data_IF_442064868387
#
_entry.id   IF_442064868387
#
_cell.length_a   1.000
_cell.length_b   1.000
_cell.length_c   1.000
_cell.angle_alpha   90.00
_cell.angle_beta   90.00
_cell.angle_gamma   90.00
#
_symmetry.space_group_name_H-M   'P 1'
#
loop_
_entity.id
_entity.type
_entity.pdbx_description
1 polymer ?
#
# COMPACT_ATOMS: atom_id res chain seq x y z
N UNK A 1 -61.46 -57.49 5.57
CA UNK A 1 -61.24 -56.00 4.55
C UNK A 1 -59.72 -56.19 4.89
N UNK A 2 -58.77 -56.19 3.88
CA UNK A 2 -57.31 -55.89 4.48
C UNK A 2 -57.00 -54.76 3.94
N UNK A 3 -56.51 -54.21 4.44
CA UNK A 3 -55.77 -52.50 4.20
C UNK A 3 -54.60 -52.70 3.78
N UNK A 4 -54.18 -52.49 2.40
CA UNK A 4 -52.64 -52.50 2.22
C UNK A 4 -51.90 -51.17 1.94
N UNK A 5 -51.19 -50.92 3.06
CA UNK A 5 -50.37 -49.82 3.20
C UNK A 5 -49.17 -49.67 2.01
N UNK A 6 -49.13 -48.62 0.93
CA UNK A 6 -48.38 -48.61 -0.44
C UNK A 6 -47.46 -47.22 0.40
N UNK A 7 -46.26 -47.51 0.84
CA UNK A 7 -45.15 -46.96 1.16
C UNK A 7 -44.56 -46.24 0.46
N UNK A 8 -44.54 -45.08 -0.47
CA UNK A 8 -43.84 -44.57 -1.69
C UNK A 8 -42.45 -43.87 -0.79
N UNK A 9 -41.16 -44.95 -1.74
CA UNK A 9 -39.55 -44.16 -1.05
C UNK A 9 -39.97 -43.09 -2.00
N UNK A 10 -39.54 -41.70 -1.55
CA UNK A 10 -39.03 -40.24 -2.14
C UNK A 10 -37.66 -40.51 -1.92
N UNK A 11 -37.08 -40.77 -3.77
CA UNK A 11 -35.42 -40.11 -3.15
C UNK A 11 -35.48 -38.90 -3.60
N UNK A 12 -34.60 -38.50 -2.52
CA UNK A 12 -34.23 -37.06 -2.74
C UNK A 12 -32.50 -37.51 -2.92
N UNK A 13 -32.79 -36.75 -4.73
CA UNK A 13 -31.46 -36.27 -5.54
C UNK A 13 -30.76 -35.10 -4.54
N UNK A 14 -29.62 -35.02 -4.39
CA UNK A 14 -28.79 -34.07 -3.35
C UNK A 14 -28.34 -33.51 -4.53
N UNK A 15 -28.46 -32.33 -5.31
CA UNK A 15 -28.04 -31.18 -6.32
C UNK A 15 -26.71 -31.00 -5.42
N UNK A 16 -25.37 -31.49 -5.70
CA UNK A 16 -24.08 -31.05 -5.70
C UNK A 16 -24.14 -30.02 -6.12
N UNK A 17 -24.20 -28.47 -5.46
CA UNK A 17 -23.80 -27.15 -6.19
C UNK A 17 -22.54 -26.97 -6.14
N UNK A 18 -21.42 -27.06 -7.39
CA UNK A 18 -20.59 -26.64 -7.49
C UNK A 18 -20.33 -25.45 -6.78
N UNK A 19 -19.43 -25.69 -5.65
CA UNK A 19 -19.10 -24.27 -4.65
C UNK A 19 -18.23 -23.40 -5.80
N UNK A 20 -18.21 -22.44 -5.49
CA UNK A 20 -17.31 -21.51 -5.77
C UNK A 20 -16.12 -21.12 -5.19
N UNK A 21 -15.51 -21.43 -6.12
CA UNK A 21 -13.97 -21.92 -5.87
C UNK A 21 -13.80 -20.45 -6.25
N UNK A 22 -13.07 -19.74 -4.85
CA UNK A 22 -12.91 -18.46 -4.68
C UNK A 22 -11.11 -18.42 -5.48
N UNK A 23 -10.90 -18.25 -6.49
CA UNK A 23 -9.89 -17.75 -7.00
C UNK A 23 -8.94 -17.22 -5.98
N UNK A 24 -8.29 -18.01 -5.85
CA UNK A 24 -7.27 -17.54 -4.47
C UNK A 24 -5.53 -16.73 -5.24
N UNK A 25 -5.50 -16.00 -4.66
CA UNK A 25 -4.22 -15.33 -5.38
C UNK A 25 -2.74 -16.31 -5.02
N UNK A 26 -2.23 -16.36 -6.08
CA UNK A 26 -0.73 -16.94 -5.96
C UNK A 26 0.28 -16.43 -6.39
N UNK A 27 1.25 -16.13 -6.28
CA UNK A 27 2.85 -16.06 -6.66
C UNK A 27 2.94 -16.46 -8.10
N UNK A 28 2.62 -17.70 -8.43
CA UNK A 28 2.67 -18.15 -9.64
C UNK A 28 1.60 -17.86 -10.95
N UNK A 29 0.37 -16.87 -10.52
CA UNK A 29 -0.88 -16.95 -11.13
C UNK A 29 -0.64 -16.70 -12.73
N UNK A 30 0.41 -15.57 -12.78
CA UNK A 30 0.92 -15.40 -14.38
C UNK A 30 1.92 -16.06 -15.05
N UNK A 31 2.58 -17.09 -14.28
CA UNK A 31 3.60 -18.15 -14.96
C UNK A 31 3.65 -18.80 -16.27
N UNK A 32 2.03 -19.19 -16.47
CA UNK A 32 1.76 -19.82 -17.73
C UNK A 32 1.01 -18.24 -18.94
N UNK A 33 0.70 -17.09 -18.59
CA UNK A 33 0.35 -16.75 -19.29
C UNK A 33 0.79 -15.40 -19.63
N UNK A 34 1.47 -15.23 -18.86
CA UNK A 34 2.61 -14.06 -19.03
C UNK A 34 3.97 -14.21 -18.11
N UNK A 35 4.76 -14.92 -18.76
CA UNK A 35 6.27 -15.47 -17.81
C UNK A 35 6.99 -14.06 -17.80
N UNK A 36 7.17 -13.62 -18.62
CA UNK A 36 7.76 -12.44 -18.39
C UNK A 36 7.35 -11.31 -18.11
N UNK A 37 6.57 -11.24 -17.09
CA UNK A 37 5.70 -10.13 -16.15
C UNK A 37 6.35 -9.63 -15.00
N UNK A 38 7.20 -10.63 -14.49
CA UNK A 38 8.25 -9.94 -13.30
C UNK A 38 9.55 -9.16 -13.74
N UNK A 39 9.69 -9.66 -14.84
CA UNK A 39 11.50 -9.04 -15.52
C UNK A 39 11.14 -7.78 -16.08
N UNK A 40 9.65 -7.49 -16.79
CA UNK A 40 9.09 -6.47 -17.57
C UNK A 40 8.80 -5.44 -16.17
N UNK A 41 8.26 -5.87 -15.07
CA UNK A 41 8.01 -4.56 -13.86
C UNK A 41 9.20 -4.68 -13.35
N UNK A 42 9.61 -5.09 -13.28
CA UNK A 42 11.28 -5.01 -12.54
C UNK A 42 12.27 -4.09 -13.33
N UNK A 43 12.72 -4.19 -14.57
CA UNK A 43 12.92 -3.80 -15.38
C UNK A 43 12.98 -2.50 -15.80
N UNK A 44 11.43 -1.70 -15.26
CA UNK A 44 10.87 -0.43 -15.69
C UNK A 44 11.20 0.52 -14.41
N UNK A 45 10.71 -0.77 -13.44
CA UNK A 45 11.32 -0.01 -12.26
C UNK A 45 12.51 0.39 -11.93
N UNK A 46 13.39 -0.42 -12.17
CA UNK A 46 14.76 0.04 -12.34
C UNK A 46 15.03 0.92 -12.76
N UNK A 47 14.93 1.19 -13.96
CA UNK A 47 15.24 2.83 -14.49
C UNK A 47 14.23 4.09 -13.99
N UNK A 48 13.16 3.36 -13.42
CA UNK A 48 12.97 4.57 -12.62
C UNK A 48 13.51 5.16 -11.45
N UNK A 49 13.72 4.17 -10.86
CA UNK A 49 14.31 4.70 -9.22
C UNK A 49 15.94 4.69 -9.42
N UNK A 50 16.39 4.51 -10.58
CA UNK A 50 18.14 5.14 -10.98
C UNK A 50 17.91 6.32 -11.41
N UNK A 51 16.83 6.61 -12.09
CA UNK A 51 16.44 7.56 -12.68
C UNK A 51 15.91 9.04 -11.27
N UNK A 52 15.37 8.15 -9.98
CA UNK A 52 14.51 9.27 -9.24
C UNK A 52 14.72 8.41 -8.04
N UNK A 53 15.27 8.35 -6.89
CA UNK A 53 15.03 7.16 -5.72
C UNK A 53 13.79 7.25 -5.18
N UNK A 54 13.51 8.50 -5.43
CA UNK A 54 12.33 8.86 -4.44
C UNK A 54 11.05 8.38 -4.84
N UNK A 55 11.38 7.80 -6.48
CA UNK A 55 10.15 7.17 -7.04
C UNK A 55 9.35 5.87 -6.55
N UNK A 56 10.94 4.91 -5.85
CA UNK A 56 10.03 3.88 -5.32
C UNK A 56 9.10 3.87 -4.17
N UNK A 57 9.90 5.11 -2.87
CA UNK A 57 8.82 5.90 -2.30
C UNK A 57 7.48 5.87 -2.52
N UNK A 58 7.35 6.68 -3.67
CA UNK A 58 6.21 6.98 -4.30
C UNK A 58 5.21 6.12 -4.87
N UNK A 59 6.00 4.81 -5.46
CA UNK A 59 5.17 3.87 -5.84
C UNK A 59 4.56 2.78 -4.80
N UNK A 60 5.66 2.76 -3.91
CA UNK A 60 5.47 1.69 -2.67
C UNK A 60 3.75 2.76 -2.00
N UNK A 61 4.12 3.76 -1.64
CA UNK A 61 2.59 4.38 -0.79
C UNK A 61 1.97 4.27 -2.02
N UNK A 62 1.54 4.44 -3.25
CA UNK A 62 0.34 4.66 -4.23
C UNK A 62 -0.06 3.22 -4.42
N UNK A 63 0.59 1.95 -4.21
CA UNK A 63 0.04 0.80 -3.61
C UNK A 63 -0.72 0.73 -1.83
N UNK A 64 -0.30 1.00 -1.14
CA UNK A 64 -0.44 1.55 0.06
C UNK A 64 -2.05 2.55 0.24
N UNK A 65 -2.38 3.25 -0.65
CA UNK A 65 -3.48 4.45 -0.87
C UNK A 65 -4.36 3.51 -1.87
N UNK A 66 -4.03 2.73 -2.59
CA UNK A 66 -4.59 1.51 -3.24
C UNK A 66 -5.42 0.77 -1.92
N UNK A 67 -4.81 -0.23 -1.51
CA UNK A 67 -4.83 -1.38 -0.45
C UNK A 67 -5.88 -0.46 0.95
N UNK A 68 -5.90 0.51 0.88
CA UNK A 68 -6.68 1.21 2.13
C UNK A 68 -7.59 1.36 1.79
N UNK A 69 -8.00 1.71 0.15
CA UNK A 69 -9.10 2.15 -0.52
C UNK A 69 -9.83 1.19 -1.18
N UNK A 70 -10.85 0.29 -0.45
CA UNK A 70 -11.79 -0.36 -1.35
C UNK A 70 -11.26 -1.62 -1.40
N UNK A 71 -10.05 -1.99 -0.94
CA UNK A 71 -9.14 -2.74 -1.34
C UNK A 71 -8.07 -2.44 -2.87
N UNK A 72 -6.92 -3.78 -2.72
CA UNK A 72 -6.07 -3.37 -4.08
C UNK A 72 -6.64 -3.85 -5.57
N UNK A 73 -7.29 -2.93 -5.56
CA UNK A 73 -8.56 -3.31 -7.17
C UNK A 73 -8.03 -1.83 -7.79
N UNK A 74 -6.64 -1.13 -7.95
CA UNK A 74 -6.02 -0.22 -9.16
C UNK A 74 -7.60 0.88 -8.89
N UNK A 75 -8.47 1.21 -8.00
CA UNK A 75 -9.30 2.19 -8.15
C UNK A 75 -8.56 3.60 -8.18
N UNK A 76 -7.42 3.36 -7.17
CA UNK A 76 -6.44 4.80 -7.25
C UNK A 76 -6.06 5.07 -8.48
N UNK A 77 -5.90 4.33 -9.64
CA UNK A 77 -5.25 4.27 -10.93
C UNK A 77 -6.11 5.13 -11.71
N UNK A 78 -7.35 5.26 -11.90
CA UNK A 78 -8.72 5.68 -12.17
C UNK A 78 -8.79 7.68 -12.33
N UNK A 79 -8.39 8.36 -13.62
CA UNK A 79 -8.62 9.58 -14.08
C UNK A 79 -9.94 10.05 -13.81
N UNK A 80 -10.24 11.05 -13.37
CA UNK A 80 -11.93 11.89 -13.35
C UNK A 80 -12.25 12.25 -14.68
N UNK A 81 -13.30 11.42 -14.86
CA UNK A 81 -14.71 11.59 -16.53
C UNK A 81 -15.86 11.80 -16.01
N UNK A 82 -16.56 11.83 -17.13
CA UNK A 82 -17.77 12.61 -17.05
C UNK A 82 -18.95 11.20 -16.37
N UNK A 83 -18.38 10.35 -15.74
CA UNK A 83 -19.06 9.17 -15.42
C UNK A 83 -18.32 9.01 -13.87
N UNK A 84 -17.16 8.86 -13.62
CA UNK A 84 -16.34 8.79 -12.61
C UNK A 84 -15.94 9.63 -12.04
N UNK A 85 -15.61 9.90 -10.62
CA UNK A 85 -15.28 10.80 -10.10
C UNK A 85 -13.64 10.03 -8.73
N UNK A 86 -12.55 10.26 -9.73
CA UNK A 86 -11.39 9.64 -9.49
C UNK A 86 -11.21 10.19 -8.06
N UNK A 87 -9.79 9.26 -7.41
CA UNK A 87 -9.42 9.57 -5.98
C UNK A 87 -8.28 10.23 -5.93
N UNK A 88 -7.63 10.37 -7.18
CA UNK A 88 -6.62 11.21 -7.07
C UNK A 88 -6.68 12.74 -6.34
N UNK A 89 -7.62 13.43 -6.86
CA UNK A 89 -7.69 14.80 -6.39
C UNK A 89 -8.68 14.45 -5.11
N UNK A 90 -8.68 13.29 -3.90
CA UNK A 90 -9.11 13.58 -2.89
C UNK A 90 -7.74 14.04 -1.51
N UNK A 91 -8.56 14.39 -0.72
CA UNK A 91 -7.80 15.33 0.36
C UNK A 91 -6.29 14.61 0.70
N UNK A 92 -6.30 13.39 1.24
CA UNK A 92 -5.01 12.44 1.33
C UNK A 92 -3.94 12.22 0.19
N UNK A 93 -4.35 12.53 -0.91
CA UNK A 93 -3.77 11.90 -2.61
C UNK A 93 -3.39 13.23 -2.99
N UNK A 94 -4.57 14.17 -2.79
CA UNK A 94 -4.09 15.73 -3.92
C UNK A 94 -2.70 16.32 -4.07
N UNK A 95 -2.18 16.62 -4.48
CA UNK A 95 -0.61 17.34 -4.63
C UNK A 95 0.27 16.26 -3.94
N UNK A 96 -0.12 14.83 -3.98
CA UNK A 96 0.52 14.17 -3.00
C UNK A 96 1.20 12.71 -3.60
N UNK A 97 0.18 12.09 -3.63
CA UNK A 97 0.12 10.87 -4.59
C UNK A 97 1.23 11.09 -6.10
N UNK A 98 2.17 10.31 -6.25
CA UNK A 98 2.93 10.32 -7.93
C UNK A 98 3.17 9.36 -8.29
N UNK A 99 4.01 9.41 -9.72
CA UNK A 99 4.38 7.82 -10.08
C UNK A 99 3.29 7.21 -10.84
N UNK A 100 2.04 7.47 -11.26
CA UNK A 100 1.17 7.33 -12.30
C UNK A 100 1.61 6.89 -13.58
N UNK A 101 2.43 7.61 -13.71
CA UNK A 101 3.14 7.61 -15.59
C UNK A 101 4.12 6.78 -15.63
N UNK A 102 4.67 6.10 -14.01
CA UNK A 102 5.25 4.91 -14.25
C UNK A 102 4.52 3.62 -14.61
N UNK A 103 3.30 3.96 -13.77
CA UNK A 103 2.73 2.36 -13.94
C UNK A 103 2.38 2.26 -15.16
N UNK A 104 1.55 3.59 -16.23
CA UNK A 104 0.78 3.54 -17.38
C UNK A 104 2.09 3.10 -18.41
N UNK A 105 3.61 3.35 -18.03
CA UNK A 105 4.58 2.67 -18.59
C UNK A 105 4.92 1.17 -18.63
N UNK A 106 4.68 0.84 -17.26
CA UNK A 106 4.60 -0.51 -16.91
C UNK A 106 4.17 -1.44 -17.77
N UNK A 107 2.63 -0.87 -17.48
CA UNK A 107 1.38 -1.56 -18.25
C UNK A 107 1.26 -1.28 -19.47
N UNK A 108 1.68 -0.48 -20.42
CA UNK A 108 1.91 -0.64 -21.91
C UNK A 108 3.02 -1.75 -22.52
N UNK A 109 4.51 -1.82 -21.47
CA UNK A 109 5.08 -2.59 -21.86
C UNK A 109 4.41 -3.97 -20.92
N UNK A 110 3.72 -4.77 -20.62
CA UNK A 110 2.92 -5.56 -20.48
C UNK A 110 1.86 -6.14 -21.19
N UNK A 111 1.20 -5.15 -21.93
CA UNK A 111 0.14 -5.24 -22.83
C UNK A 111 1.19 -5.45 -24.17
N UNK A 112 2.29 -4.84 -24.72
CA UNK A 112 2.84 -5.73 -25.58
C UNK A 112 3.39 -7.17 -25.42
N UNK A 113 3.87 -7.69 -24.46
CA UNK A 113 4.38 -9.04 -24.23
C UNK A 113 2.85 -9.93 -24.24
N UNK A 114 1.83 -9.55 -23.43
CA UNK A 114 0.82 -10.24 -22.70
C UNK A 114 -0.83 -9.67 -22.69
N UNK A 115 -1.17 -9.27 -23.69
CA UNK A 115 -2.16 -8.39 -24.07
C UNK A 115 -3.22 -9.21 -23.44
N UNK A 116 -3.84 -7.93 -22.94
CA UNK A 116 -5.35 -8.36 -22.02
C UNK A 116 -5.67 -9.21 -20.61
N UNK A 117 -3.99 -9.36 -20.13
CA UNK A 117 -3.85 -10.67 -19.45
C UNK A 117 -3.61 -10.21 -17.61
N UNK A 118 -2.81 -9.12 -17.85
CA UNK A 118 -2.52 -8.74 -16.58
C UNK A 118 -3.24 -7.25 -16.07
N UNK A 119 -3.73 -7.28 -14.86
CA UNK A 119 -4.44 -6.57 -14.22
C UNK A 119 -3.58 -5.55 -13.44
N UNK A 120 -3.87 -4.15 -13.82
CA UNK A 120 -3.26 -2.64 -12.87
C UNK A 120 -2.93 -2.67 -11.52
N UNK A 121 -3.76 -3.46 -10.79
CA UNK A 121 -3.62 -3.74 -9.90
C UNK A 121 -2.91 -5.29 -9.29
N UNK A 122 -2.11 -5.93 -9.90
CA UNK A 122 -1.36 -6.83 -10.26
C UNK A 122 -0.06 -6.21 -10.27
N UNK A 123 -0.30 -4.91 -11.16
CA UNK A 123 1.62 -4.51 -11.89
C UNK A 123 1.85 -3.34 -10.83
N UNK A 124 0.62 -2.86 -9.60
CA UNK A 124 1.07 -2.15 -9.10
C UNK A 124 1.83 -2.73 -7.99
N UNK A 125 0.84 -3.68 -7.18
CA UNK A 125 1.50 -4.46 -6.59
C UNK A 125 2.88 -5.15 -6.64
N UNK A 126 3.30 -5.55 -7.76
CA UNK A 126 4.33 -6.40 -8.46
C UNK A 126 5.56 -4.68 -8.29
N UNK A 127 5.40 -3.83 -8.36
CA UNK A 127 5.91 -2.42 -8.51
C UNK A 127 6.98 -1.95 -7.44
N UNK A 128 5.13 -2.15 -6.63
CA UNK A 128 5.91 -2.13 -5.01
C UNK A 128 6.89 -2.98 -4.06
N UNK A 129 6.31 -4.37 -4.60
CA UNK A 129 7.62 -4.92 -4.07
C UNK A 129 9.49 -4.47 -4.50
N UNK A 130 8.93 -4.13 -6.15
CA UNK A 130 10.17 -3.95 -6.99
C UNK A 130 10.44 -2.83 -5.92
N UNK A 131 10.06 -1.81 -6.10
CA UNK A 131 10.58 -0.45 -5.60
C UNK A 131 11.23 -0.44 -3.82
N UNK A 132 10.73 -1.23 -3.03
CA UNK A 132 11.70 -1.58 -1.83
C UNK A 132 12.80 -2.67 -1.81
N UNK A 133 12.89 -3.19 -2.73
CA UNK A 133 13.97 -4.41 -2.97
C UNK A 133 15.22 -3.38 -3.79
N UNK A 134 14.66 -2.57 -4.79
CA UNK A 134 16.05 -1.57 -5.58
C UNK A 134 15.97 -1.16 -4.82
N UNK A 135 15.28 0.11 -3.43
CA UNK A 135 16.42 0.63 -2.42
C UNK A 135 17.18 -0.52 -1.42
N UNK A 136 17.21 -1.49 -1.46
CA UNK A 136 17.95 -2.21 -0.92
C UNK A 136 17.63 -2.71 0.67
N UNK A 137 15.60 -2.87 0.77
CA UNK A 137 14.56 -3.72 1.40
C UNK A 137 14.52 -4.90 1.16
N UNK A 138 13.62 -5.94 2.10
CA UNK A 138 13.61 -6.93 1.77
C UNK A 138 13.00 -7.64 0.40
N UNK A 139 12.93 -8.82 -0.29
CA UNK A 139 11.72 -9.04 -1.72
C UNK A 139 11.24 -9.85 -0.60
N UNK A 140 9.56 -9.92 -1.63
CA UNK A 140 8.80 -11.39 -0.80
C UNK A 140 8.19 -11.69 -2.47
N UNK A 141 7.57 -13.05 -1.88
CA UNK A 141 6.70 -13.24 -3.27
C UNK A 141 5.09 -12.73 -3.08
N UNK A 142 5.07 -11.82 -4.21
CA UNK A 142 3.50 -11.33 -4.31
C UNK A 142 2.59 -11.67 -4.76
N UNK A 143 1.77 -12.25 -3.87
CA UNK A 143 0.66 -12.97 -4.06
C UNK A 143 -0.14 -12.38 -5.48
N UNK A 144 -0.59 -12.76 -6.58
CA UNK A 144 -1.21 -12.21 -8.00
C UNK A 144 -2.37 -12.74 -8.19
N UNK A 145 -3.45 -12.33 -9.01
CA UNK A 145 -4.66 -12.78 -9.37
C UNK A 145 -5.33 -11.46 -9.13
N UNK A 146 -5.27 -10.48 -8.76
CA UNK A 146 -6.09 -9.16 -8.67
C UNK A 146 -6.78 -8.86 -10.15
N UNK A 147 -7.91 -8.44 -9.36
CA UNK A 147 -8.47 -7.45 -11.11
C UNK A 147 -8.91 -6.37 -10.41
N UNK A 148 -8.91 -5.29 -11.78
CA UNK A 148 -9.47 -4.16 -11.29
C UNK A 148 -10.95 -3.64 -11.27
N UNK A 149 -10.66 -2.43 -10.37
CA UNK A 149 -12.15 -2.03 -9.89
C UNK A 149 -12.69 -1.25 -10.96
N UNK A 150 -13.97 -1.21 -11.90
CA UNK A 150 -15.17 -0.44 -12.25
C UNK A 150 -15.55 0.65 -11.79
N UNK A 151 -14.54 1.12 -10.58
CA UNK A 151 -15.04 2.34 -9.99
C UNK A 151 -13.98 2.80 -9.05
N UNK A 152 -14.19 3.94 -8.68
CA UNK A 152 -13.39 4.89 -7.58
C UNK A 152 -14.21 4.98 -6.58
N UNK A 153 -13.18 5.00 -5.24
CA UNK A 153 -14.25 5.21 -3.91
C UNK A 153 -13.60 6.73 -3.54
N UNK A 154 -14.01 7.94 -4.11
CA UNK A 154 -13.21 8.79 -3.43
C UNK A 154 -13.50 9.54 -2.12
N UNK A 155 -14.73 9.49 -1.46
CA UNK A 155 -15.36 9.32 -0.42
C UNK A 155 -14.59 8.55 0.74
N UNK A 156 -14.29 7.09 0.20
CA UNK A 156 -13.78 6.53 1.28
C UNK A 156 -12.07 6.85 1.53
N UNK A 157 -11.29 7.43 0.31
CA UNK A 157 -10.21 8.26 0.81
C UNK A 157 -10.01 8.84 2.00
N UNK A 158 -10.63 10.17 2.11
CA UNK A 158 -10.31 10.86 3.74
C UNK A 158 -11.07 9.83 4.78
N UNK A 159 -11.95 8.91 4.83
CA UNK A 159 -12.34 8.13 5.76
C UNK A 159 -11.61 6.92 6.38
N UNK A 160 -10.68 6.15 5.25
CA UNK A 160 -9.86 5.02 5.56
C UNK A 160 -8.62 5.45 5.75
N UNK A 161 -7.63 6.68 4.74
CA UNK A 161 -6.67 6.79 4.94
C UNK A 161 -6.10 7.31 6.73
N UNK A 162 -5.38 6.98 6.68
CA UNK A 162 -4.89 8.19 8.35
C UNK A 162 -3.86 9.09 7.70
N UNK A 163 -4.08 10.04 8.39
CA UNK A 163 -3.83 11.74 8.66
C UNK A 163 -1.85 11.33 9.33
N UNK A 164 -0.98 12.31 8.84
CA UNK A 164 -0.19 12.39 9.08
C UNK A 164 -0.34 12.79 10.40
N UNK A 165 -1.02 13.96 11.18
CA UNK A 165 -1.18 13.88 12.61
C UNK A 165 -2.61 12.94 13.98
N UNK A 166 -2.86 11.47 13.01
CA UNK A 166 -3.41 10.54 13.70
C UNK A 166 -2.65 10.29 14.95
N UNK A 167 -3.52 10.08 16.28
CA UNK A 167 -3.00 9.72 17.19
C UNK A 167 -2.86 8.07 16.89
N UNK A 168 -2.09 6.80 18.44
CA UNK A 168 -2.25 5.96 17.85
C UNK A 168 -3.35 5.14 17.99
N UNK A 169 -4.36 5.93 18.80
CA UNK A 169 -5.67 5.21 18.88
C UNK A 169 -6.39 5.25 17.28
N UNK A 170 -6.00 5.97 16.76
CA UNK A 170 -6.75 6.34 15.68
C UNK A 170 -6.18 5.69 14.30
N UNK A 171 -4.64 5.42 14.39
CA UNK A 171 -3.72 4.75 13.57
C UNK A 171 -4.58 2.84 13.60
N UNK A 172 -4.09 2.44 15.14
CA UNK A 172 -4.77 1.17 15.25
C UNK A 172 -5.93 0.63 14.68
N UNK A 173 -7.06 1.99 14.88
CA UNK A 173 -8.25 1.38 14.37
C UNK A 173 -8.27 1.96 12.87
N UNK A 174 -7.72 2.31 12.30
CA UNK A 174 -7.94 2.24 10.60
C UNK A 174 -7.12 0.98 10.01
N UNK A 175 -6.04 0.52 10.82
CA UNK A 175 -5.47 -0.76 10.62
C UNK A 175 -6.34 -1.93 10.60
N UNK A 176 -6.67 -2.13 11.96
CA UNK A 176 -7.55 -3.16 12.44
C UNK A 176 -8.83 -3.06 11.13
N UNK A 177 -9.60 -1.77 10.93
CA UNK A 177 -10.24 -2.18 10.00
C UNK A 177 -9.94 -2.61 8.54
N UNK A 178 -9.00 -3.16 8.36
CA UNK A 178 -8.32 -3.33 7.51
C UNK A 178 -7.47 -4.95 7.58
N UNK A 179 -8.33 -5.45 8.96
CA UNK A 179 -7.56 -6.37 9.36
C UNK A 179 -6.14 -6.83 10.07
N UNK A 180 -5.53 -5.48 9.55
CA UNK A 180 -3.73 -5.42 10.31
C UNK A 180 -3.35 -5.05 11.62
N UNK A 181 -3.16 -6.08 12.27
CA UNK A 181 -2.34 -6.12 13.63
C UNK A 181 -1.67 -4.25 14.15
N UNK A 182 -1.52 -4.17 15.09
CA UNK A 182 -1.05 -3.60 15.85
C UNK A 182 0.68 -3.40 15.30
N UNK A 183 0.94 -4.89 15.53
CA UNK A 183 2.86 -5.31 14.93
C UNK A 183 2.66 -4.84 13.45
N UNK A 184 1.29 -5.31 12.70
CA UNK A 184 1.44 -4.56 10.78
C UNK A 184 1.81 -3.29 10.95
N UNK A 185 0.83 -2.55 11.38
CA UNK A 185 0.85 -1.22 11.84
C UNK A 185 2.81 -0.60 12.08
N UNK A 186 3.01 -0.89 12.96
CA UNK A 186 4.78 -0.89 13.50
C UNK A 186 5.30 -0.50 12.25
N UNK A 187 5.19 -2.28 11.37
CA UNK A 187 5.87 -2.71 10.26
C UNK A 187 5.62 -1.99 9.27
N UNK A 188 4.75 -1.73 8.71
CA UNK A 188 4.08 -1.16 7.67
C UNK A 188 4.61 0.69 7.49
N UNK A 189 4.34 1.21 8.80
CA UNK A 189 4.94 2.52 9.05
C UNK A 189 6.23 2.84 8.77
N UNK A 190 7.40 1.53 9.02
CA UNK A 190 8.50 1.31 8.34
C UNK A 190 8.72 1.43 6.70
N UNK A 191 7.97 1.72 5.90
CA UNK A 191 7.90 2.16 4.60
C UNK A 191 8.22 3.59 4.76
N UNK A 192 8.43 4.52 5.88
CA UNK A 192 8.48 5.68 6.18
C UNK A 192 10.19 6.01 6.13
N UNK A 193 10.72 4.90 6.05
CA UNK A 193 12.72 4.74 5.88
C UNK A 193 12.97 5.02 4.31
N UNK A 194 11.88 5.51 3.76
CA UNK A 194 12.03 6.44 2.13
C UNK A 194 11.17 7.34 1.88
N UNK A 195 12.16 8.09 1.19
CA UNK A 195 10.72 8.64 0.07
C UNK A 195 10.82 10.72 1.31
N UNK A 196 9.65 11.46 1.21
CA UNK A 196 9.61 12.36 1.47
C UNK A 196 8.37 13.21 2.02
N UNK A 197 8.19 13.90 3.07
CA UNK A 197 6.58 14.40 3.17
C UNK A 197 6.98 16.08 2.93
N UNK A 198 5.70 16.85 2.79
CA UNK A 198 6.13 18.17 2.49
C UNK A 198 5.65 18.91 3.89
N UNK A 199 6.40 19.95 4.40
CA UNK A 199 5.92 20.88 5.45
C UNK A 199 4.89 21.02 6.37
N UNK A 200 4.06 21.02 5.00
CA UNK A 200 2.49 21.25 6.05
C UNK A 200 1.68 19.66 6.39
N UNK A 201 2.76 18.50 6.03
CA UNK A 201 1.82 17.45 6.93
C UNK A 201 2.84 17.30 8.05
N UNK A 202 4.03 18.16 8.79
CA UNK A 202 4.48 17.98 9.97
C UNK A 202 5.08 19.10 10.51
N UNK A 203 4.54 20.09 10.28
CA UNK A 203 4.87 21.56 10.50
C UNK A 203 4.37 21.75 12.20
N UNK A 204 2.89 21.42 12.62
CA UNK A 204 2.61 20.77 14.05
C UNK A 204 3.12 20.57 14.87
N UNK A 205 3.76 19.12 14.65
CA UNK A 205 4.78 18.47 15.22
C UNK A 205 6.15 19.15 15.44
N UNK A 206 6.47 19.88 14.51
CA UNK A 206 8.05 20.53 15.29
C UNK A 206 7.90 21.36 15.61
N UNK A 207 6.70 22.28 15.81
CA UNK A 207 6.44 23.42 16.29
C UNK A 207 5.65 23.12 18.11
N UNK A 208 4.95 22.32 17.90
CA UNK A 208 3.54 22.18 19.00
C UNK A 208 4.27 20.91 19.83
N UNK A 209 4.38 19.82 19.11
CA UNK A 209 5.00 18.29 20.03
C UNK A 209 5.93 18.19 21.08
N UNK A 210 5.22 17.80 22.53
CA UNK A 210 6.11 17.66 23.46
C UNK A 210 7.26 16.56 23.12
N UNK A 211 7.12 15.46 22.61
CA UNK A 211 7.81 14.29 22.42
C UNK A 211 8.48 14.26 21.54
N UNK A 212 9.06 15.79 20.72
CA UNK A 212 10.10 15.84 19.94
C UNK A 212 11.49 15.79 20.39
N UNK A 213 12.16 15.66 19.87
CA UNK A 213 13.67 15.94 19.62
C UNK A 213 13.91 17.76 19.36
N UNK A 214 14.33 18.56 20.65
CA UNK A 214 14.66 19.70 20.64
C UNK A 214 15.62 20.06 19.43
N UNK A 215 16.43 19.34 19.35
CA UNK A 215 17.45 19.53 18.03
C UNK A 215 16.86 19.30 17.15
N UNK A 216 16.29 17.77 16.58
CA UNK A 216 15.61 17.68 15.35
C UNK A 216 14.27 18.69 14.88
N UNK A 217 13.63 19.27 16.22
CA UNK A 217 12.78 20.09 15.89
C UNK A 217 13.34 21.56 15.33
N UNK A 218 14.65 21.87 15.67
CA UNK A 218 15.23 22.99 15.43
C UNK A 218 16.19 23.02 14.04
N UNK A 219 16.30 21.69 13.91
CA UNK A 219 16.70 21.57 12.35
C UNK A 219 15.85 21.95 11.16
N UNK A 220 14.63 21.03 11.51
CA UNK A 220 13.33 20.99 10.38
C UNK A 220 12.89 22.31 10.13
N UNK A 221 12.88 23.65 11.82
CA UNK A 221 12.09 25.03 11.20
C UNK A 221 12.60 25.15 10.12
N UNK A 222 14.28 25.14 9.88
CA UNK A 222 14.82 25.91 9.00
C UNK A 222 14.46 26.12 7.31
N UNK A 223 13.87 24.41 7.10
CA UNK A 223 13.26 24.73 5.84
C UNK A 223 11.82 24.58 6.12
N UNK A 224 11.18 24.18 7.08
CA UNK A 224 9.73 24.31 7.54
C UNK A 224 9.67 25.62 8.16
N UNK A 225 8.87 27.07 7.66
CA UNK A 225 8.36 28.07 8.69
C UNK A 225 7.34 27.84 9.01
N UNK A 226 6.78 28.69 10.53
CA UNK A 226 5.72 28.49 11.24
C UNK A 226 4.34 28.92 10.26
N UNK A 227 4.99 29.66 9.19
CA UNK A 227 3.49 29.57 8.22
C UNK A 227 4.15 29.78 6.67
N UNK A 228 3.40 29.55 5.90
CA UNK A 228 3.94 29.40 4.85
C UNK A 228 5.14 28.13 4.12
N UNK A 229 5.11 27.97 3.01
CA UNK A 229 5.81 27.50 3.00
C UNK A 229 5.64 25.66 2.60
N UNK A 230 4.76 25.10 2.52
CA UNK A 230 3.87 24.30 3.10
C UNK A 230 4.51 22.99 1.71
N UNK A 231 4.42 23.68 0.59
CA UNK A 231 5.57 22.72 -0.44
C UNK A 231 6.84 22.33 0.02
N UNK A 232 7.85 22.27 0.82
CA UNK A 232 8.97 22.59 1.04
C UNK A 232 9.10 20.87 1.47
N UNK A 233 10.27 20.31 1.04
CA UNK A 233 10.27 19.01 1.33
C UNK A 233 11.21 18.83 2.27
N UNK A 234 10.54 17.37 3.35
CA UNK A 234 11.91 16.72 4.07
C UNK A 234 11.43 15.89 4.00
N UNK A 235 12.96 14.56 4.41
CA UNK A 235 13.17 13.72 4.16
C UNK A 235 12.10 12.67 5.50
N UNK A 236 11.74 11.69 5.48
CA UNK A 236 11.21 11.43 6.54
C UNK A 236 12.06 10.34 7.14
N UNK A 237 13.24 9.82 6.96
CA UNK A 237 14.16 9.15 7.16
C UNK A 237 15.57 10.59 7.07
N UNK A 238 15.92 10.87 8.23
CA UNK A 238 17.21 11.70 7.90
C UNK A 238 18.34 10.95 7.90
N UNK A 239 18.47 9.36 8.60
CA UNK A 239 20.00 8.86 8.50
C UNK A 239 20.71 8.91 7.32
N UNK A 240 18.77 8.01 6.30
CA UNK A 240 19.51 6.97 5.08
C UNK A 240 18.07 7.57 4.08
N UNK A 241 18.02 8.52 3.29
CA UNK A 241 16.92 8.98 3.44
C UNK A 241 16.44 8.18 2.02
N UNK A 242 17.48 7.49 1.40
CA UNK A 242 17.05 6.47 0.09
C UNK A 242 17.10 5.53 -0.08
N UNK A 243 17.77 5.05 1.18
CA UNK A 243 17.77 3.34 1.40
C UNK A 243 16.42 2.84 2.16
N UNK A 244 16.25 1.98 2.24
CA UNK A 244 15.23 0.84 2.81
C UNK A 244 15.98 0.18 4.02
N UNK A 245 15.72 0.62 4.83
CA UNK A 245 16.54 0.09 5.98
C UNK A 245 15.70 0.44 7.42
N UNK A 246 16.53 0.20 8.50
CA UNK A 246 16.05 0.50 10.09
C UNK A 246 16.19 1.98 10.36
N UNK A 247 16.80 2.64 9.90
CA UNK A 247 17.37 4.19 10.20
C UNK A 247 15.80 4.82 10.46
N UNK A 248 14.44 4.35 10.05
CA UNK A 248 13.29 4.90 10.51
C UNK A 248 13.08 4.14 12.21
N UNK A 249 13.44 3.86 12.21
CA UNK A 249 13.12 3.54 13.74
C UNK A 249 14.08 3.32 15.13
N UNK A 250 15.27 4.11 14.47
CA UNK A 250 16.91 4.68 14.81
C UNK A 250 16.58 6.02 15.22
N UNK A 251 15.41 6.84 14.19
CA UNK A 251 14.94 8.20 14.26
C UNK A 251 13.99 8.27 15.70
N UNK A 252 12.67 7.41 15.86
CA UNK A 252 12.11 7.23 16.26
C UNK A 252 12.22 7.11 17.82
N UNK A 253 13.46 6.34 17.95
CA UNK A 253 14.15 6.31 19.40
C UNK A 253 14.67 7.47 19.86
N UNK A 254 15.07 8.28 19.37
CA UNK A 254 15.78 9.34 19.19
C UNK A 254 14.92 10.47 19.14
N UNK A 255 12.96 10.37 19.36
CA UNK A 255 12.78 11.56 19.12
C UNK A 255 12.64 12.14 18.06
N UNK A 256 13.41 11.87 16.72
CA UNK A 256 13.05 12.60 16.00
C UNK A 256 12.35 11.47 14.03
N UNK A 257 11.40 11.32 14.81
CA UNK A 257 10.25 10.69 14.03
C UNK A 257 9.94 12.22 13.17
N UNK A 258 9.58 11.68 11.77
CA UNK A 258 9.24 13.10 10.70
C UNK A 258 7.80 13.85 11.36
N UNK A 259 6.64 12.62 10.88
CA UNK A 259 5.73 12.88 11.12
C UNK A 259 4.69 12.71 12.57
N UNK A 260 3.72 13.08 13.15
CA UNK A 260 3.50 12.78 14.35
C UNK A 260 2.86 11.52 14.86
N UNK A 261 1.92 10.80 13.71
CA UNK A 261 1.87 9.39 13.22
C UNK A 261 3.18 8.92 13.58
N UNK A 262 4.07 8.77 12.98
CA UNK A 262 5.41 8.33 13.19
C UNK A 262 5.87 8.21 14.73
N UNK A 263 5.84 9.39 15.64
CA UNK A 263 6.25 9.09 16.78
C UNK A 263 5.38 8.94 17.98
N UNK A 264 3.92 8.57 17.45
CA UNK A 264 3.01 7.59 18.21
C UNK A 264 3.00 6.29 18.19
N UNK A 265 4.37 5.78 17.87
CA UNK A 265 4.65 4.29 17.73
C UNK A 265 5.73 4.09 18.71
N UNK A 266 6.14 5.34 19.31
CA UNK A 266 7.33 5.56 19.90
C UNK A 266 7.33 6.01 21.05
N UNK A 267 6.37 6.42 21.99
CA UNK A 267 5.89 6.99 23.00
C UNK A 267 5.28 6.66 24.22
N UNK A 268 6.03 5.64 24.76
CA UNK A 268 5.79 4.97 26.13
C UNK A 268 4.14 4.34 25.74
N UNK A 269 4.22 3.53 24.44
CA UNK A 269 2.81 2.55 23.96
C UNK A 269 3.26 1.16 24.02
N UNK A 270 2.07 0.57 23.58
CA UNK A 270 1.80 -1.08 23.68
C UNK A 270 3.22 -1.28 22.50
N UNK A 271 3.39 -0.74 21.08
CA UNK A 271 4.44 -0.60 20.55
C UNK A 271 5.69 -0.74 20.90
N UNK A 272 5.95 -0.12 21.89
CA UNK A 272 7.07 0.50 21.83
C UNK A 272 8.13 -0.72 21.84
N UNK A 273 8.20 -1.67 22.48
CA UNK A 273 9.30 -3.02 22.19
C UNK A 273 9.41 -3.42 20.76
N UNK A 274 8.21 -3.16 20.03
CA UNK A 274 8.58 -3.29 18.41
C UNK A 274 9.80 -2.71 17.76
N UNK A 275 9.10 -1.32 17.99
CA UNK A 275 10.11 -0.48 17.58
C UNK A 275 11.63 -0.19 17.82
N UNK A 276 11.62 -0.67 19.79
CA UNK A 276 13.14 -1.15 20.14
C UNK A 276 13.76 -1.97 19.14
N UNK A 277 13.12 -2.98 18.89
CA UNK A 277 13.32 -4.49 18.30
C UNK A 277 13.41 -4.15 16.74
N UNK A 278 12.96 -3.62 16.04
CA UNK A 278 13.36 -3.11 14.90
C UNK A 278 14.92 -1.81 14.64
N UNK A 279 14.54 -1.31 15.37
CA UNK A 279 15.93 -0.08 15.72
C UNK A 279 16.78 -1.14 15.75
N UNK A 280 17.06 -1.80 16.34
CA UNK A 280 18.50 -2.86 17.28
C UNK A 280 18.82 -4.10 16.03
N UNK A 281 17.78 -4.52 15.34
CA UNK A 281 17.70 -5.60 14.11
C UNK A 281 17.20 -5.28 13.07
N UNK A 282 17.32 -5.03 11.93
CA UNK A 282 17.11 -4.97 10.71
C UNK A 282 16.69 -6.07 10.00
N UNK A 283 16.89 -6.92 9.78
CA UNK A 283 16.49 -8.44 9.55
C UNK A 283 15.10 -8.69 10.44
N UNK A 284 14.76 -8.43 11.45
CA UNK A 284 13.74 -8.18 11.95
C UNK A 284 12.84 -7.86 11.30
N UNK A 285 13.01 -6.34 11.05
CA UNK A 285 11.96 -5.56 10.34
C UNK A 285 11.67 -5.96 9.15
N UNK A 286 12.63 -6.27 8.66
CA UNK A 286 12.45 -6.56 7.00
C UNK A 286 11.25 -7.70 6.98
N UNK A 287 11.79 -8.71 7.78
CA UNK A 287 11.25 -10.32 7.75
C UNK A 287 9.51 -9.43 8.22
N UNK A 288 9.43 -8.92 9.17
CA UNK A 288 7.89 -8.50 9.55
C UNK A 288 7.24 -7.54 8.60
N UNK A 289 8.07 -6.52 7.91
CA UNK A 289 7.54 -5.63 6.33
C UNK A 289 7.06 -6.34 5.54
N UNK A 290 8.34 -7.60 4.67
CA UNK A 290 7.44 -8.68 3.95
C UNK A 290 6.41 -9.12 4.17
N UNK A 291 6.09 -10.05 5.37
CA UNK A 291 4.90 -9.99 5.51
C UNK A 291 3.55 -9.63 6.17
N UNK A 292 4.07 -8.25 5.87
CA UNK A 292 2.85 -7.14 6.41
C UNK A 292 2.47 -6.65 5.01
N UNK A 293 3.61 -6.82 3.88
CA UNK A 293 3.28 -6.25 2.54
C UNK A 293 2.46 -7.58 2.20
N UNK A 294 2.63 -8.64 2.48
CA UNK A 294 1.63 -9.79 1.82
C UNK A 294 -0.01 -9.15 2.30
N UNK A 295 -0.19 -9.22 3.96
CA UNK A 295 -1.22 -9.19 4.36
C UNK A 295 -1.85 -7.96 3.84
N UNK A 296 -1.20 -6.55 3.41
CA UNK A 296 -1.94 -5.48 2.66
C UNK A 296 -2.24 -6.04 1.52
N UNK A 297 -1.45 -6.61 0.70
CA UNK A 297 -1.88 -6.81 -0.83
C UNK A 297 -2.82 -7.47 -1.09
N UNK A 298 -3.29 -8.40 0.15
CA UNK A 298 -4.46 -9.34 0.60
C UNK A 298 -5.88 -8.70 0.97
N UNK A 299 -5.98 -7.22 1.27
CA UNK A 299 -7.35 -6.68 1.50
C UNK A 299 -8.64 -6.74 -0.27
N UNK A 300 -9.27 -7.34 0.63
CA UNK A 300 -10.75 -7.39 -0.36
C UNK A 300 -9.95 -6.96 -1.83
N UNK A 301 -9.16 -8.35 -2.29
CA UNK A 301 -8.94 -8.29 -3.68
C UNK A 301 -10.65 -8.65 -5.01
N UNK A 302 -10.23 -7.93 -5.88
CA UNK A 302 -11.33 -8.42 -6.89
C UNK A 302 -11.29 -9.79 -7.68
N UNK A 303 -11.30 -10.93 -7.80
CA UNK A 303 -10.84 -12.37 -8.32
C UNK A 303 -11.85 -12.56 -8.59
N UNK A 304 -11.43 -13.98 -9.63
CA UNK A 304 -11.66 -14.57 -10.57
C UNK A 304 -12.78 -14.23 -11.82
N UNK A 305 -13.87 -13.75 -11.69
CA UNK A 305 -14.63 -12.97 -12.52
C UNK A 305 -15.41 -11.30 -12.59
N UNK A 306 -15.26 -11.07 -11.05
CA UNK A 306 -15.25 -9.53 -10.72
C UNK A 306 -14.04 -8.99 -10.80
N UNK A 307 -14.80 -7.72 -11.52
CA UNK A 307 -13.87 -6.52 -11.91
C UNK A 307 -13.44 -7.02 -13.17
N UNK A 308 -12.55 -6.22 -13.83
CA UNK A 308 -12.19 -6.20 -15.57
C UNK A 308 -10.62 -6.38 -15.64
N UNK A 309 -10.07 -6.97 -16.58
CA UNK A 309 -8.29 -6.14 -16.74
C UNK A 309 -8.08 -5.28 -17.89
N UNK A 310 -7.60 -3.76 -16.86
CA UNK A 310 -7.96 -2.92 -17.81
C UNK A 310 -6.69 -2.65 -19.04
N UNK A 311 -7.02 -2.40 -20.17
CA UNK A 311 -6.23 -2.40 -21.04
C UNK A 311 -4.77 -0.80 -20.88
N UNK A 312 -5.68 -0.04 -20.11
CA UNK A 312 -5.11 1.36 -19.82
C UNK A 312 -5.55 1.46 -18.25
N UNK A 313 -4.70 1.57 -17.27
CA UNK A 313 -4.92 1.72 -16.09
C UNK A 313 -5.59 3.33 -15.25
N UNK A 314 -5.99 4.56 -16.13
CA UNK A 314 -6.47 5.11 -15.95
C UNK A 314 -7.70 5.49 -16.10
N UNK A 315 -8.65 4.31 -17.00
CA UNK A 315 -10.04 4.33 -17.24
C UNK A 315 -10.15 2.85 -17.90
N UNK A 316 -11.64 2.71 -17.19
CA UNK A 316 -12.33 1.09 -17.52
C UNK A 316 -11.81 0.99 -19.04
N UNK A 317 -12.29 -0.19 -19.31
CA UNK A 317 -12.25 -0.85 -21.06
C UNK A 317 -13.67 -0.06 -21.03
N UNK A 318 -14.14 -0.17 -22.94
CA UNK A 318 -14.87 0.28 -23.21
C UNK A 318 -15.59 -1.13 -24.04
#
# INVERSE_FOLDING_TARGET
RVVVVVVVAIAASILVAPGAVEAQLSPTFYDGSCPSLQSIVRSAMAAAVQREPRMGASILRLFFHDCFVNGCDASVLLDDSSTITGEKNAGPNANSLRGFEVIDSIKSQVEAACPATVSCADILALAARDSVNLLGGPSWAVPLGRRDALAANRSAVSTDLPGPEADFGALVAAFAAKGLSSRDLAALSGAHTIGRASCGSFRTRVYCDANVSPAFASHQRQSCPASGGDGALAPLDSLTPDEFDNGYYRNLVAGAGLLHSDQELFNNGPVDSVVQLYSANAAAFSSDFAASMIKLGSISPLTGSSGEVRLNCRKMNS
#
